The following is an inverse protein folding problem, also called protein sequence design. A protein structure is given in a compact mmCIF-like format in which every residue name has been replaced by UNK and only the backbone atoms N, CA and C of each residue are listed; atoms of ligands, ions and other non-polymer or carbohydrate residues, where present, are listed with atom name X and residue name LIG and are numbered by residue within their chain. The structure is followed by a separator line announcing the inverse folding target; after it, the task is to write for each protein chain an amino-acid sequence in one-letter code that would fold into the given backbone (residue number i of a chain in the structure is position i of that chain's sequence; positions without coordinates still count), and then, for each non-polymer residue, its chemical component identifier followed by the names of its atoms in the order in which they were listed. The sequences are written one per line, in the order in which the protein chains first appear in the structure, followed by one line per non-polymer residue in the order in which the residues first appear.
data_IF_774490048524
#
_entry.id   IF_774490048524
#
_cell.length_a   1.000
_cell.length_b   1.000
_cell.length_c   1.000
_cell.angle_alpha   90.00
_cell.angle_beta   90.00
_cell.angle_gamma   90.00
#
_symmetry.space_group_name_H-M   'P 1'
#
loop_
_entity.id
_entity.type
_entity.pdbx_description
1 polymer ?
#
# COMPACT_ATOMS: atom_id res chain seq x y z
N UNK A 1 19.50 -16.49 -4.01
CA UNK A 1 19.99 -14.61 -3.83
C UNK A 1 19.68 -14.27 -4.62
N UNK A 2 18.49 -13.62 -4.54
CA UNK A 2 17.92 -12.29 -5.66
C UNK A 2 19.09 -11.61 -6.11
N UNK A 3 19.78 -11.37 -7.33
CA UNK A 3 20.68 -10.10 -7.71
C UNK A 3 19.89 -8.67 -7.56
N UNK A 4 20.50 -7.91 -7.21
CA UNK A 4 19.60 -6.43 -6.58
C UNK A 4 20.34 -5.10 -7.30
N UNK A 5 21.48 -5.99 -8.36
CA UNK A 5 21.94 -4.95 -9.19
C UNK A 5 21.27 -4.53 -10.58
N UNK A 6 20.93 -3.01 -10.51
CA UNK A 6 21.23 -2.50 -11.59
C UNK A 6 20.11 -1.83 -12.47
N UNK A 7 18.91 -1.20 -11.67
CA UNK A 7 18.77 0.02 -12.33
C UNK A 7 18.61 1.15 -11.48
N UNK A 8 19.37 2.01 -11.44
CA UNK A 8 19.83 2.95 -10.49
C UNK A 8 18.20 4.23 -9.77
N UNK A 9 17.47 3.46 -9.29
CA UNK A 9 16.26 4.02 -8.58
C UNK A 9 16.75 4.88 -7.95
N UNK A 10 17.60 5.69 -8.07
CA UNK A 10 17.39 7.16 -7.52
C UNK A 10 18.29 8.08 -8.01
N UNK A 11 18.90 7.89 -9.76
CA UNK A 11 19.30 8.70 -10.56
C UNK A 11 19.05 9.90 -10.94
N UNK A 12 17.70 9.63 -11.59
CA UNK A 12 17.02 11.27 -12.21
C UNK A 12 17.01 12.05 -10.75
N UNK A 13 16.46 11.09 -9.49
CA UNK A 13 16.69 12.12 -8.54
C UNK A 13 18.11 13.13 -7.71
N UNK A 14 19.26 11.82 -8.33
CA UNK A 14 20.22 12.46 -7.91
C UNK A 14 20.85 13.52 -8.75
N UNK A 15 20.28 13.27 -9.59
CA UNK A 15 21.15 14.68 -10.56
C UNK A 15 20.71 16.29 -10.27
N UNK A 16 19.24 15.85 -9.63
CA UNK A 16 19.04 17.06 -9.29
C UNK A 16 18.87 17.67 -7.90
N UNK A 17 19.75 16.87 -7.31
CA UNK A 17 19.69 17.31 -5.86
C UNK A 17 21.54 18.45 -5.80
N UNK A 18 21.13 19.36 -5.49
CA UNK A 18 22.04 20.63 -5.19
C UNK A 18 22.25 20.88 -3.85
N UNK A 19 21.40 20.24 -3.01
CA UNK A 19 20.78 20.69 -1.67
C UNK A 19 21.51 19.43 -0.71
N UNK A 20 22.17 19.53 0.89
CA UNK A 20 22.44 18.09 1.30
C UNK A 20 21.68 18.18 2.11
N UNK A 21 21.35 16.80 2.78
CA UNK A 21 20.79 16.51 3.89
C UNK A 21 21.41 15.91 4.85
N UNK A 22 21.07 15.87 5.96
CA UNK A 22 21.81 15.79 7.55
C UNK A 22 21.01 14.04 7.31
N UNK A 23 19.83 13.52 7.27
CA UNK A 23 18.94 13.09 7.83
C UNK A 23 18.13 12.05 6.59
N UNK A 24 17.87 10.73 6.65
CA UNK A 24 16.59 10.12 5.65
C UNK A 24 15.44 9.96 6.78
N UNK A 25 14.32 10.16 6.19
CA UNK A 25 13.45 10.01 6.84
C UNK A 25 11.95 9.01 6.49
N UNK A 26 11.78 7.94 7.34
CA UNK A 26 10.89 7.22 6.35
C UNK A 26 9.35 8.02 6.81
N UNK A 27 8.39 8.06 5.58
CA UNK A 27 7.45 9.53 5.91
C UNK A 27 6.33 8.47 5.36
N UNK A 28 4.88 7.59 6.15
CA UNK A 28 3.81 6.70 6.14
C UNK A 28 2.81 8.07 5.85
N UNK A 29 3.46 9.34 5.56
CA UNK A 29 1.91 10.21 5.31
C UNK A 29 1.13 10.49 7.26
N UNK A 30 1.31 9.31 7.98
CA UNK A 30 0.76 9.31 9.34
C UNK A 30 1.06 10.50 10.28
N UNK A 31 0.79 10.82 11.09
CA UNK A 31 0.84 11.28 12.50
C UNK A 31 2.44 11.22 13.22
N UNK A 32 2.62 9.79 13.14
CA UNK A 32 3.84 9.85 14.06
C UNK A 32 4.65 9.86 13.23
N UNK A 33 5.42 9.44 12.14
CA UNK A 33 6.05 9.68 11.27
C UNK A 33 6.29 11.62 11.00
N UNK A 34 5.19 12.33 10.90
CA UNK A 34 5.10 13.79 10.45
C UNK A 34 5.75 14.21 11.94
N UNK A 35 5.57 14.04 12.90
CA UNK A 35 5.81 14.16 14.32
C UNK A 35 7.57 14.15 14.59
N UNK A 36 8.12 12.77 14.18
CA UNK A 36 9.27 12.38 14.09
C UNK A 36 9.87 13.20 13.21
N UNK A 37 10.03 13.52 11.84
CA UNK A 37 10.33 14.59 10.99
C UNK A 37 10.76 15.94 11.60
N UNK A 38 9.38 16.67 12.11
CA UNK A 38 9.34 18.07 12.59
C UNK A 38 10.08 18.19 13.73
N UNK A 39 10.45 16.99 14.38
CA UNK A 39 10.76 16.98 15.91
C UNK A 39 12.89 17.32 15.22
N UNK A 40 13.38 16.66 14.39
CA UNK A 40 14.03 16.99 13.73
C UNK A 40 14.88 17.85 13.13
N UNK A 41 13.91 18.00 12.36
CA UNK A 41 14.04 19.96 11.54
C UNK A 41 14.09 20.69 12.05
N UNK A 42 13.06 20.89 13.30
CA UNK A 42 13.05 22.13 13.85
C UNK A 42 14.37 22.26 15.03
N UNK A 43 15.19 21.10 14.87
CA UNK A 43 16.86 21.45 15.42
C UNK A 43 17.38 21.56 14.49
N UNK A 44 17.35 22.18 13.02
CA UNK A 44 18.14 22.75 12.28
C UNK A 44 19.28 22.02 11.24
N UNK A 45 18.34 20.75 11.56
CA UNK A 45 19.00 19.43 10.90
C UNK A 45 18.07 19.44 9.05
N UNK A 46 18.62 19.39 8.24
CA UNK A 46 18.20 18.83 6.52
C UNK A 46 17.82 17.52 6.32
N UNK A 47 16.34 17.45 6.50
CA UNK A 47 15.88 16.37 6.30
C UNK A 47 15.29 15.72 5.05
N UNK A 48 15.72 14.73 4.07
CA UNK A 48 14.90 13.58 3.03
C UNK A 48 13.86 13.40 3.31
N UNK A 49 12.48 13.61 3.73
CA UNK A 49 11.13 12.25 3.54
C UNK A 49 11.83 11.92 2.52
N UNK A 50 11.52 10.34 2.73
CA UNK A 50 10.66 8.96 1.85
C UNK A 50 9.72 8.34 2.22
N UNK A 51 8.85 8.35 1.29
CA UNK A 51 7.39 7.42 1.54
C UNK A 51 7.69 6.17 0.23
N UNK A 52 7.69 5.27 0.70
CA UNK A 52 7.66 3.73 -0.37
C UNK A 52 6.07 3.92 -0.92
N UNK A 53 6.05 4.08 -1.39
CA UNK A 53 4.26 3.91 -2.16
C UNK A 53 4.19 2.29 -2.56
N UNK A 54 3.79 1.79 -1.70
CA UNK A 54 3.32 0.14 -1.92
C UNK A 54 1.68 -0.33 -2.86
N UNK A 55 2.03 -1.22 -3.35
CA UNK A 55 0.45 -1.84 -4.12
C UNK A 55 -0.20 -1.94 -3.32
N UNK A 56 -0.30 -2.13 -1.86
CA UNK A 56 -1.35 -2.22 -0.93
C UNK A 56 -1.54 -1.22 -0.18
N UNK A 57 -1.35 -0.38 -0.66
CA UNK A 57 -1.83 1.45 -0.22
C UNK A 57 -3.09 1.56 -0.93
N UNK A 58 -4.13 2.03 -0.18
CA UNK A 58 -5.87 2.31 -0.64
C UNK A 58 -5.53 3.19 -1.22
N UNK A 59 -6.56 3.61 -2.31
CA UNK A 59 -6.00 4.19 -3.54
C UNK A 59 -5.73 3.97 -5.23
N UNK A 60 -5.15 4.78 -6.10
CA UNK A 60 -4.40 4.87 -6.80
C UNK A 60 -3.30 4.08 -6.51
N UNK A 61 -3.09 3.43 -7.69
CA UNK A 61 -1.47 2.96 -7.78
C UNK A 61 -0.30 3.71 -8.10
N UNK A 62 0.23 4.91 -7.12
CA UNK A 62 1.65 5.41 -7.63
C UNK A 62 2.56 4.89 -8.44
N UNK A 63 3.08 5.26 -9.44
CA UNK A 63 3.81 4.60 -10.33
C UNK A 63 5.14 4.70 -10.95
N UNK A 64 5.11 6.35 -10.67
CA UNK A 64 6.70 6.98 -11.35
C UNK A 64 6.75 7.83 -9.60
N UNK A 65 8.27 7.60 -9.54
CA UNK A 65 8.77 8.78 -8.35
C UNK A 65 8.11 9.88 -8.59
N UNK A 66 8.29 10.65 -7.52
CA UNK A 66 7.68 12.61 -7.18
C UNK A 66 8.25 12.99 -6.14
N UNK A 67 9.06 13.75 -6.84
CA UNK A 67 9.95 14.36 -5.71
C UNK A 67 9.00 15.88 -5.46
N UNK A 68 8.76 16.50 -3.77
CA UNK A 68 8.68 17.64 -4.11
C UNK A 68 8.65 18.54 -2.52
N UNK A 69 8.54 19.59 -2.78
CA UNK A 69 8.44 19.98 -0.96
C UNK A 69 7.21 19.82 -0.06
N UNK A 70 7.41 19.13 0.77
CA UNK A 70 5.95 19.19 1.68
C UNK A 70 5.71 20.17 2.48
N UNK A 71 5.07 20.79 2.32
CA UNK A 71 4.86 22.61 3.30
C UNK A 71 4.48 22.38 4.29
N UNK A 72 3.67 21.60 4.40
CA UNK A 72 3.24 21.20 5.88
C UNK A 72 4.33 20.89 7.24
N UNK A 73 5.01 19.74 6.34
CA UNK A 73 6.83 19.60 7.24
C UNK A 73 7.59 20.44 7.28
N UNK A 74 7.72 21.22 5.98
CA UNK A 74 8.57 22.01 5.68
C UNK A 74 10.23 21.30 5.25
N UNK A 75 9.84 20.19 4.29
CA UNK A 75 11.04 19.28 4.16
C UNK A 75 10.64 18.69 2.55
N UNK A 76 12.01 18.18 2.05
CA UNK A 76 11.82 17.81 0.93
C UNK A 76 11.27 16.21 0.77
N UNK A 77 10.47 15.79 -0.06
CA UNK A 77 9.39 14.52 0.36
C UNK A 77 9.85 13.87 -1.26
N UNK A 78 10.98 12.36 -1.19
CA UNK A 78 10.76 11.38 -2.42
C UNK A 78 9.84 10.60 -2.08
N UNK A 79 8.56 10.34 -3.32
CA UNK A 79 7.83 9.08 -3.51
C UNK A 79 8.75 8.10 -4.52
N UNK A 80 8.82 7.21 -3.77
CA UNK A 80 9.30 5.85 -4.25
C UNK A 80 8.31 5.03 -4.40
N UNK A 81 8.06 4.45 -5.78
CA UNK A 81 7.31 3.28 -5.94
C UNK A 81 7.85 2.06 -6.40
N UNK A 82 7.28 0.93 -5.04
CA UNK A 82 7.17 -0.30 -4.89
C UNK A 82 6.80 -1.28 -5.75
N UNK A 83 7.70 -2.19 -6.70
CA UNK A 83 6.99 -3.44 -7.57
C UNK A 83 7.42 -4.61 -7.33
N UNK A 84 7.71 -5.40 -8.32
CA UNK A 84 7.31 -7.06 -8.00
C UNK A 84 8.11 -7.28 -6.67
N UNK A 85 9.28 -7.20 -6.59
CA UNK A 85 10.06 -7.45 -5.82
C UNK A 85 9.48 -7.26 -4.20
N UNK A 86 8.99 -5.89 -3.90
CA UNK A 86 7.88 -6.21 -2.83
C UNK A 86 6.79 -7.22 -2.55
N UNK A 87 6.50 -7.72 -3.74
CA UNK A 87 5.52 -8.14 -4.03
C UNK A 87 6.02 -9.92 -3.49
N UNK A 88 7.11 -9.86 -4.03
CA UNK A 88 7.85 -11.12 -3.50
C UNK A 88 7.73 -11.20 -2.09
N UNK A 89 8.27 -10.47 -1.38
CA UNK A 89 8.14 -10.58 0.23
C UNK A 89 7.33 -10.24 0.77
N UNK A 90 5.91 -9.95 -0.12
CA UNK A 90 4.47 -10.43 0.66
C UNK A 90 3.67 -11.38 0.56
N UNK A 91 4.75 -12.12 -0.83
CA UNK A 91 4.13 -13.97 -0.67
C UNK A 91 4.75 -14.55 0.39
N UNK A 92 5.65 -14.33 0.55
CA UNK A 92 6.33 -15.45 1.26
C UNK A 92 6.97 -14.87 2.89
N UNK A 93 6.58 -13.49 3.74
CA UNK A 93 7.72 -12.89 4.84
C UNK A 93 8.19 -13.95 5.56
N UNK A 94 9.51 -13.75 5.65
CA UNK A 94 10.22 -13.83 6.91
C UNK A 94 9.25 -14.64 8.42
N UNK A 95 9.23 -13.30 9.04
CA UNK A 95 8.60 -13.46 10.21
C UNK A 95 7.07 -13.31 10.10
N UNK A 96 6.53 -14.18 9.02
CA UNK A 96 4.86 -14.21 9.33
C UNK A 96 4.45 -13.04 9.16
N UNK A 97 3.10 -13.50 9.22
CA UNK A 97 1.85 -12.34 8.93
C UNK A 97 1.34 -11.85 10.54
N UNK A 98 1.14 -11.01 10.93
CA UNK A 98 0.20 -10.50 11.85
C UNK A 98 -1.27 -10.73 11.50
N UNK A 99 -2.18 -9.27 11.77
CA UNK A 99 -3.55 -9.51 11.05
C UNK A 99 -3.61 -9.72 9.89
N UNK A 100 -4.53 -10.33 9.72
CA UNK A 100 -4.83 -11.05 7.67
C UNK A 100 -3.30 -11.36 7.30
N UNK A 101 -2.87 -10.61 6.38
CA UNK A 101 -1.96 -10.98 5.34
C UNK A 101 -0.82 -9.29 6.05
N UNK A 102 -1.06 -8.88 6.59
CA UNK A 102 0.32 -8.19 7.34
C UNK A 102 1.59 -8.56 7.42
N UNK A 103 2.29 -8.36 6.96
CA UNK A 103 4.00 -8.83 7.04
C UNK A 103 4.88 -7.50 7.68
N UNK A 104 4.01 -7.10 8.85
CA UNK A 104 4.60 -5.18 9.50
C UNK A 104 6.23 -5.63 9.81
N UNK A 105 6.91 -6.60 9.90
CA UNK A 105 8.27 -7.01 10.56
C UNK A 105 9.24 -6.68 9.36
N UNK A 106 8.68 -7.78 8.31
CA UNK A 106 9.41 -7.91 6.74
C UNK A 106 9.00 -6.56 5.80
N UNK A 107 7.96 -5.91 5.93
CA UNK A 107 8.02 -4.34 5.52
C UNK A 107 8.88 -3.64 5.99
N UNK A 108 9.30 -3.46 7.62
CA UNK A 108 9.96 -2.36 8.07
C UNK A 108 11.18 -2.70 7.99
N UNK A 109 11.69 -3.97 7.73
CA UNK A 109 13.29 -4.20 7.73
C UNK A 109 12.94 -3.55 6.01
N UNK A 110 12.66 -4.26 5.24
CA UNK A 110 12.36 -3.86 3.44
C UNK A 110 12.60 -2.32 3.46
N UNK A 111 11.76 -1.68 4.30
CA UNK A 111 11.79 0.09 4.01
C UNK A 111 12.90 0.76 4.60
N UNK A 112 13.95 0.25 5.91
CA UNK A 112 15.03 0.46 6.69
C UNK A 112 16.25 0.28 5.47
N UNK A 113 16.33 -0.94 4.79
CA UNK A 113 17.27 -1.12 4.07
C UNK A 113 17.43 -0.33 2.93
N UNK A 114 16.22 -0.05 1.89
CA UNK A 114 15.75 1.21 1.18
C UNK A 114 16.52 2.42 1.45
N UNK A 115 16.04 2.97 2.72
CA UNK A 115 16.29 4.03 3.34
C UNK A 115 17.97 4.23 3.78
N UNK A 116 18.49 3.35 4.28
CA UNK A 116 20.01 3.09 4.30
C UNK A 116 20.32 3.31 2.89
N UNK A 117 20.33 2.49 1.61
CA UNK A 117 20.68 2.80 0.52
C UNK A 117 20.93 4.53 0.37
N UNK A 118 19.77 5.03 0.48
CA UNK A 118 19.44 6.53 0.16
C UNK A 118 20.49 7.40 0.93
N UNK A 119 20.61 6.93 2.29
CA UNK A 119 21.26 7.96 3.25
C UNK A 119 22.23 7.84 2.77
N UNK A 120 22.95 6.96 1.98
CA UNK A 120 24.55 6.52 2.05
C UNK A 120 24.83 7.14 0.91
N UNK A 121 23.72 6.81 -0.24
CA UNK A 121 24.02 7.61 -1.30
C UNK A 121 24.02 8.77 -1.47
N UNK A 122 23.38 9.31 -0.15
CA UNK A 122 23.83 11.30 -0.29
C UNK A 122 24.66 11.32 0.57
N UNK A 123 25.12 11.05 1.29
CA UNK A 123 26.05 10.98 2.64
C UNK A 123 25.52 11.59 3.81
N UNK A 124 24.23 11.11 4.23
CA UNK A 124 23.13 11.40 5.27
C UNK A 124 24.01 10.91 6.49
N UNK A 125 23.65 11.45 7.82
CA UNK A 125 24.47 10.82 8.99
C UNK A 125 23.44 9.61 9.61
N UNK A 126 22.38 9.64 8.95
CA UNK A 126 21.21 8.72 10.05
C UNK A 126 20.11 8.51 9.37
N UNK A 127 18.81 7.86 10.12
CA UNK A 127 17.96 7.21 9.66
C UNK A 127 16.85 7.65 10.62
N UNK A 128 15.69 8.24 9.86
CA UNK A 128 14.27 8.46 10.90
C UNK A 128 13.26 8.01 10.53
N UNK A 129 12.56 7.07 11.71
CA UNK A 129 11.54 7.07 12.17
C UNK A 129 10.24 7.32 12.79
N UNK A 130 9.11 7.00 12.80
CA UNK A 130 8.28 7.40 13.75
C UNK A 130 7.85 6.96 14.39
N UNK A 131 8.22 5.21 14.90
CA UNK A 131 8.11 4.38 15.70
C UNK A 131 8.02 4.95 16.87
N UNK A 132 6.97 4.18 17.67
CA UNK A 132 6.68 4.94 19.26
C UNK A 132 6.81 3.23 20.08
N UNK A 133 7.47 3.06 20.46
CA UNK A 133 7.39 1.89 21.38
C UNK A 133 6.38 1.22 22.26
N UNK A 134 5.83 0.25 21.96
CA UNK A 134 4.80 -0.63 22.06
C UNK A 134 3.44 0.12 21.78
N UNK A 135 3.65 0.70 20.64
CA UNK A 135 2.54 1.11 19.86
C UNK A 135 1.83 0.01 19.03
N UNK A 136 2.67 -0.88 18.21
CA UNK A 136 2.35 -1.69 17.82
C UNK A 136 2.07 -2.86 17.96
N UNK A 137 1.84 -4.09 18.45
CA UNK A 137 1.64 -5.01 19.08
C UNK A 137 3.03 -6.16 18.01
N UNK A 138 2.24 -6.52 16.84
CA UNK A 138 3.68 -6.92 16.04
C UNK A 138 4.98 -6.60 15.77
N UNK A 139 5.31 -5.00 15.58
CA UNK A 139 6.14 -4.40 15.26
C UNK A 139 6.94 -3.51 15.85
N UNK A 140 5.99 -3.26 16.98
CA UNK A 140 6.82 -1.91 18.09
C UNK A 140 6.96 -2.42 19.29
N UNK A 141 7.18 -3.47 19.73
CA UNK A 141 7.46 -3.92 20.80
C UNK A 141 8.71 -4.30 20.85
N UNK A 142 9.53 -4.33 22.15
CA UNK A 142 11.06 -3.84 22.22
C UNK A 142 11.89 -4.77 21.79
N UNK A 143 12.07 -6.38 21.40
CA UNK A 143 12.55 -7.57 20.98
C UNK A 143 12.06 -7.18 19.45
N UNK A 144 10.76 -6.58 18.86
CA UNK A 144 10.55 -6.20 17.12
C UNK A 144 11.62 -5.60 17.13
N UNK A 145 11.54 -4.02 18.17
CA UNK A 145 12.57 -3.15 17.17
C UNK A 145 13.86 -3.14 17.12
N UNK A 146 14.29 -4.45 18.10
CA UNK A 146 15.65 -4.94 17.73
C UNK A 146 15.92 -6.10 16.44
N UNK A 147 14.83 -6.76 16.07
CA UNK A 147 15.29 -7.66 15.00
C UNK A 147 15.14 -6.67 14.36
N UNK A 148 14.21 -5.80 14.11
CA UNK A 148 14.04 -4.78 12.25
C UNK A 148 15.32 -4.26 12.51
N UNK A 149 16.03 -3.45 13.25
CA UNK A 149 17.07 -2.74 13.12
C UNK A 149 18.56 -3.16 13.20
N UNK A 150 18.44 -4.19 13.80
CA UNK A 150 19.75 -5.44 13.32
C UNK A 150 19.85 -5.59 11.63
N UNK A 151 18.50 -6.14 11.16
CA UNK A 151 17.65 -7.19 10.32
C UNK A 151 18.45 -6.19 8.85
N UNK A 152 17.74 -4.88 9.17
CA UNK A 152 18.05 -4.05 8.49
C UNK A 152 18.85 -3.42 8.28
N UNK A 153 20.00 -3.74 9.05
CA UNK A 153 21.87 -3.32 8.78
C UNK A 153 21.71 -1.64 9.34
N UNK A 154 21.10 -1.07 9.94
CA UNK A 154 20.54 0.02 10.74
C UNK A 154 20.95 0.35 12.56
N UNK A 155 21.93 -0.82 13.15
CA UNK A 155 21.68 -0.47 14.27
C UNK A 155 23.09 0.86 14.68
N UNK A 156 22.80 1.76 15.06
CA UNK A 156 23.66 2.92 15.53
C UNK A 156 23.12 3.85 15.22
N UNK A 157 22.23 3.79 13.78
CA UNK A 157 22.58 4.86 12.85
C UNK A 157 20.82 5.20 12.46
N UNK A 158 19.70 4.58 13.23
CA UNK A 158 18.55 4.77 13.37
C UNK A 158 17.99 5.53 14.71
N UNK A 159 17.24 6.45 14.41
CA UNK A 159 16.79 7.18 15.28
C UNK A 159 15.49 7.27 15.33
N UNK A 160 14.65 7.02 16.46
CA UNK A 160 13.26 7.11 16.56
C UNK A 160 12.71 8.31 17.92
N UNK A 161 12.72 9.61 17.20
CA UNK A 161 12.67 10.78 17.93
C UNK A 161 11.15 10.34 19.17
N UNK A 162 10.50 9.68 18.97
CA UNK A 162 9.10 9.84 19.44
C UNK A 162 9.04 8.44 21.04
N UNK A 163 10.14 7.68 20.86
CA UNK A 163 10.30 6.84 21.77
C UNK A 163 11.79 6.95 22.62
N UNK A 164 12.52 7.66 21.72
CA UNK A 164 14.26 7.70 21.74
C UNK A 164 14.50 8.26 23.26
N UNK A 165 14.15 8.34 24.47
CA UNK A 165 14.37 8.51 25.91
C UNK A 165 14.29 6.75 26.26
N UNK A 166 13.55 5.78 26.08
CA UNK A 166 13.21 5.01 26.37
C UNK A 166 14.02 3.72 25.87
N UNK A 167 14.75 3.95 24.86
CA UNK A 167 15.63 2.83 24.08
C UNK A 167 16.97 3.06 24.15
N UNK A 168 18.37 2.33 23.96
CA UNK A 168 19.57 2.47 23.71
C UNK A 168 19.65 3.39 22.96
N UNK A 169 21.06 4.18 23.50
CA UNK A 169 21.54 5.06 23.03
C UNK A 169 22.08 5.22 21.60
N UNK A 170 22.01 5.76 20.72
CA UNK A 170 22.23 5.48 19.12
C UNK A 170 23.62 6.03 18.70
N UNK A 171 24.51 5.93 18.06
CA UNK A 171 25.78 6.63 17.46
C UNK A 171 25.60 7.42 17.25
N UNK A 172 24.54 8.12 16.41
CA UNK A 172 24.12 9.93 16.00
C UNK A 172 23.98 10.22 17.97
N UNK A 173 23.14 9.88 18.93
CA UNK A 173 23.37 10.65 19.87
C UNK A 173 24.62 10.66 20.90
N UNK A 174 25.63 9.11 21.25
CA UNK A 174 26.80 9.62 21.79
C UNK A 174 28.06 10.09 21.52
N UNK A 175 27.89 10.48 19.79
CA UNK A 175 28.58 11.39 19.27
C UNK A 175 27.93 13.12 19.31
N UNK A 176 27.24 12.92 19.91
CA UNK A 176 26.73 14.45 20.35
C UNK A 176 25.61 15.39 18.93
N UNK A 177 26.01 14.31 17.80
CA UNK A 177 25.15 14.78 17.30
C UNK A 177 23.39 15.56 17.03
N UNK A 178 22.50 14.42 17.60
CA UNK A 178 21.51 14.17 18.50
C UNK A 178 21.58 14.71 20.27
N UNK A 179 20.76 15.36 20.95
CA UNK A 179 20.93 15.43 22.18
C UNK A 179 20.03 14.08 22.59
N UNK A 180 20.33 13.52 23.67
CA UNK A 180 19.40 12.89 23.87
C UNK A 180 17.61 13.55 24.18
N UNK A 181 18.11 14.98 24.88
CA UNK A 181 16.88 15.97 25.89
C UNK A 181 16.18 16.18 24.63
N UNK A 182 16.54 15.83 23.01
CA UNK A 182 15.64 16.56 22.53
C UNK A 182 14.68 15.14 21.36
N UNK A 183 14.47 13.90 22.53
CA UNK A 183 14.16 13.28 22.29
C UNK A 183 12.93 13.08 23.66
N UNK A 184 11.61 12.26 23.18
CA UNK A 184 10.26 11.92 23.74
C UNK A 184 10.53 10.25 24.34
N UNK A 185 10.01 10.10 25.17
CA UNK A 185 9.61 9.48 26.20
C UNK A 185 8.21 8.75 26.32
N UNK A 186 7.24 8.53 24.86
CA UNK A 186 6.15 8.48 24.16
C UNK A 186 6.46 6.71 23.92
N UNK A 187 5.18 6.64 24.73
CA UNK A 187 5.11 4.97 24.62
C UNK A 187 3.79 4.57 24.55
N UNK A 188 3.45 3.07 24.58
CA UNK A 188 2.09 2.59 24.46
C UNK A 188 1.12 2.32 23.41
N UNK A 189 -0.28 2.30 23.69
CA UNK A 189 -1.05 2.16 22.47
C UNK A 189 -1.81 3.36 22.11
N UNK A 190 -1.62 3.95 23.42
CA UNK A 190 -2.58 5.71 23.18
C UNK A 190 -2.11 6.17 22.37
N UNK A 191 -2.93 7.69 22.10
CA UNK A 191 -2.42 8.64 20.82
C UNK A 191 -2.70 10.01 21.85
N UNK A 192 -2.50 10.01 22.80
CA UNK A 192 -2.63 11.03 23.79
C UNK A 192 -1.83 12.40 24.01
N UNK A 193 -0.43 11.45 23.80
CA UNK A 193 0.80 12.21 23.99
C UNK A 193 0.95 12.60 22.63
N UNK A 194 1.17 12.09 21.80
CA UNK A 194 1.60 12.68 19.97
C UNK A 194 0.28 13.28 19.35
N UNK A 195 -0.95 13.13 19.65
CA UNK A 195 -1.97 14.16 19.68
C UNK A 195 -1.48 15.62 20.38
N UNK A 196 -1.20 15.84 21.33
CA UNK A 196 -0.83 17.04 22.10
C UNK A 196 0.63 17.32 21.40
N UNK A 197 1.83 16.56 21.42
CA UNK A 197 2.80 16.86 20.62
C UNK A 197 1.81 17.65 18.96
N UNK A 198 1.56 17.19 18.31
CA UNK A 198 0.79 17.55 17.44
C UNK A 198 0.29 19.31 17.13
N UNK A 199 -0.37 19.61 18.11
CA UNK A 199 -1.00 20.85 18.53
C UNK A 199 0.64 21.36 18.87
N UNK A 200 1.62 21.18 19.72
CA UNK A 200 2.42 22.22 19.96
C UNK A 200 3.53 22.64 18.49
N UNK A 201 3.61 21.08 17.78
CA UNK A 201 4.87 21.40 17.21
C UNK A 201 3.84 22.29 15.77
N UNK A 202 2.67 22.48 15.91
CA UNK A 202 1.75 22.81 14.02
C UNK A 202 1.45 21.79 12.82
N UNK A 203 1.69 20.58 13.34
CA UNK A 203 1.08 19.35 12.48
C UNK A 203 -0.28 19.36 12.91
N UNK A 204 -1.37 19.95 11.76
CA UNK A 204 -2.39 19.74 11.78
C UNK A 204 -3.09 18.86 10.39
N UNK A 205 -2.01 18.65 9.61
CA UNK A 205 -2.60 17.84 8.44
C UNK A 205 -1.56 16.81 8.73
N UNK A 206 -2.46 15.05 8.84
CA UNK A 206 -1.97 14.15 8.58
C UNK A 206 -2.71 13.20 8.22
N UNK A 207 -2.42 11.70 7.45
CA UNK A 207 -3.64 10.81 7.30
C UNK A 207 -3.95 10.30 8.27
N UNK A 208 -5.60 10.19 8.40
CA UNK A 208 -6.32 9.32 9.63
C UNK A 208 -5.98 7.88 9.34
N UNK A 209 -6.10 7.10 10.71
CA UNK A 209 -5.55 6.12 10.31
C UNK A 209 -6.38 5.00 10.10
N UNK A 210 -7.62 5.34 9.35
CA UNK A 210 -8.77 4.77 8.83
C UNK A 210 -8.60 4.31 7.33
N UNK A 211 -7.55 4.84 6.61
CA UNK A 211 -6.99 4.31 5.45
C UNK A 211 -5.80 3.45 5.81
N UNK A 212 -5.17 2.52 6.69
CA UNK A 212 -4.34 1.91 7.11
C UNK A 212 -3.65 1.13 5.69
N UNK A 213 -3.00 0.15 5.49
CA UNK A 213 -2.10 -1.16 4.72
C UNK A 213 -3.14 -2.19 4.62
N UNK A 214 -3.94 -1.74 3.29
CA UNK A 214 -4.68 -3.12 2.71
C UNK A 214 -4.81 -4.31 3.04
N UNK A 215 -3.65 -4.94 3.62
CA UNK A 215 -3.24 -6.05 3.45
C UNK A 215 -3.79 -6.57 5.17
N UNK A 216 -4.38 -5.65 5.98
CA UNK A 216 -4.73 -5.41 7.42
C UNK A 216 -6.28 -5.36 7.14
N UNK A 217 -7.06 -4.98 5.51
CA UNK A 217 -8.64 -5.43 5.59
C UNK A 217 -8.65 -6.80 5.61
N UNK A 218 -9.64 -7.36 5.75
CA UNK A 218 -10.34 -8.56 5.97
C UNK A 218 -10.52 -8.61 4.10
N UNK A 219 -11.35 -7.96 3.45
CA UNK A 219 -11.48 -8.09 2.57
C UNK A 219 -10.70 -8.27 1.47
N UNK A 220 -10.31 -7.17 1.92
CA UNK A 220 -8.62 -7.27 0.42
C UNK A 220 -7.34 -8.37 0.73
N UNK A 221 -7.44 -8.37 1.78
CA UNK A 221 -7.06 -9.69 2.29
C UNK A 221 -7.03 -11.19 1.66
N UNK A 222 -8.99 -11.38 1.74
CA UNK A 222 -8.94 -12.57 0.96
C UNK A 222 -9.29 -12.29 -0.62
N UNK A 223 -8.80 -11.43 -0.97
CA UNK A 223 -9.02 -11.30 -2.26
C UNK A 223 -7.07 -11.72 -2.92
N UNK A 224 -6.53 -10.94 -1.96
CA UNK A 224 -5.31 -11.26 -2.40
C UNK A 224 -5.00 -12.74 -2.50
N UNK A 225 -5.09 -13.03 -1.08
CA UNK A 225 -5.18 -14.93 -1.09
C UNK A 225 -5.70 -15.56 -2.10
N UNK A 226 -6.70 -15.27 -2.27
CA UNK A 226 -7.62 -15.98 -4.07
C UNK A 226 -6.48 -15.73 -4.94
N UNK A 227 -6.54 -14.06 -4.99
CA UNK A 227 -5.43 -13.82 -6.33
C UNK A 227 -3.94 -14.79 -6.29
N UNK A 228 -3.35 -15.02 -5.35
CA UNK A 228 -2.22 -15.73 -5.27
C UNK A 228 -1.90 -16.77 -5.38
N UNK A 229 -3.40 -18.28 -4.82
CA UNK A 229 -3.56 -18.93 -5.26
C UNK A 229 -3.53 -19.34 -6.72
N UNK A 230 -4.08 -18.60 -7.07
CA UNK A 230 -3.96 -18.32 -9.01
C UNK A 230 -3.18 -17.88 -10.04
N UNK A 231 -2.00 -17.60 -9.00
CA UNK A 231 -0.83 -16.90 -9.37
C UNK A 231 -1.29 -15.70 -10.43
N UNK A 232 -2.21 -15.37 -9.55
CA UNK A 232 -2.59 -13.28 -10.04
C UNK A 232 -1.75 -12.24 -9.53
N UNK A 233 -0.78 -12.12 -9.51
CA UNK A 233 -0.41 -10.95 -8.60
C UNK A 233 0.56 -10.33 -8.99
N UNK A 234 0.62 -9.93 -10.66
CA UNK A 234 0.99 -8.80 -11.33
C UNK A 234 0.65 -7.77 -10.54
N UNK A 235 1.55 -6.63 -10.44
CA UNK A 235 0.98 -5.09 -10.18
C UNK A 235 -0.34 -4.88 -10.70
N UNK A 236 -1.13 -5.24 -12.00
CA UNK A 236 -1.92 -4.56 -12.16
C UNK A 236 -3.40 -5.46 -11.56
N UNK A 237 -2.93 -6.82 -11.71
CA UNK A 237 -3.81 -7.68 -10.91
C UNK A 237 -3.79 -7.16 -9.54
N UNK A 238 -3.06 -6.86 -8.73
CA UNK A 238 -3.11 -6.38 -7.29
C UNK A 238 -3.76 -5.18 -7.00
N UNK A 239 -3.87 -3.94 -7.90
CA UNK A 239 -3.99 -2.86 -8.55
C UNK A 239 -5.40 -3.03 -8.68
N UNK A 240 -5.98 -4.32 -9.45
CA UNK A 240 -7.78 -4.48 -9.82
C UNK A 240 -8.29 -4.86 -8.27
N UNK A 241 -7.58 -5.87 -7.43
CA UNK A 241 -8.23 -6.05 -6.30
C UNK A 241 -8.44 -5.22 -4.94
N UNK A 242 -8.66 -3.69 -5.50
CA UNK A 242 -9.04 -2.39 -4.74
C UNK A 242 -10.09 -1.72 -5.43
N UNK A 243 -10.84 -2.32 -6.21
CA UNK A 243 -11.74 -1.82 -7.20
C UNK A 243 -12.84 -3.13 -7.72
N UNK A 244 -13.87 -3.13 -7.51
CA UNK A 244 -14.89 -4.01 -7.94
C UNK A 244 -15.34 -4.91 -6.95
N UNK A 245 -16.06 -5.74 -7.16
CA UNK A 245 -16.32 -7.59 -6.68
C UNK A 245 -16.34 -8.03 -7.55
N UNK A 246 -15.43 -9.17 -6.95
CA UNK A 246 -14.39 -10.21 -7.36
C UNK A 246 -15.33 -11.48 -7.27
N UNK A 247 -15.22 -12.65 -8.49
CA UNK A 247 -15.87 -13.46 -8.49
C UNK A 247 -14.74 -14.52 -8.97
N UNK A 248 -14.92 -15.71 -8.51
CA UNK A 248 -13.94 -16.92 -9.08
C UNK A 248 -15.31 -17.94 -10.01
N UNK A 249 -15.54 -18.06 -10.89
CA UNK A 249 -16.17 -18.93 -12.08
C UNK A 249 -15.73 -20.29 -11.64
N UNK A 250 -16.72 -21.37 -12.28
CA UNK A 250 -16.26 -22.81 -12.33
C UNK A 250 -15.52 -23.17 -12.84
N UNK A 251 -14.91 -22.32 -14.32
CA UNK A 251 -14.22 -22.64 -14.65
C UNK A 251 -12.38 -22.23 -14.10
N UNK A 252 -12.54 -21.51 -13.40
CA UNK A 252 -11.30 -20.90 -12.68
C UNK A 252 -11.35 -19.41 -13.57
N UNK A 253 -11.92 -18.75 -14.19
CA UNK A 253 -11.91 -17.64 -14.73
C UNK A 253 -12.28 -16.51 -13.32
N UNK A 254 -11.57 -15.08 -13.47
CA UNK A 254 -12.17 -13.96 -12.69
C UNK A 254 -12.87 -13.41 -13.54
N UNK A 255 -14.10 -12.94 -12.41
CA UNK A 255 -14.97 -11.85 -13.07
C UNK A 255 -14.70 -10.84 -11.83
N UNK A 256 -14.49 -9.37 -12.69
CA UNK A 256 -14.80 -8.32 -11.41
C UNK A 256 -15.66 -6.95 -12.22
N UNK A 257 -16.72 -7.07 -11.00
CA UNK A 257 -17.71 -6.34 -11.27
C UNK A 257 -17.85 -4.81 -10.69
N UNK A 258 -17.25 -4.10 -11.71
CA UNK A 258 -17.74 -2.66 -10.72
C UNK A 258 -18.64 -2.01 -10.11
N UNK A 259 -18.21 -1.26 -8.84
CA UNK A 259 -19.41 -0.87 -7.69
C UNK A 259 -19.95 0.60 -8.27
N UNK A 260 -19.04 1.45 -9.64
CA UNK A 260 -19.15 2.70 -9.49
C UNK A 260 -18.80 3.24 -11.08
N UNK A 261 -19.14 4.37 -11.07
CA UNK A 261 -18.73 5.19 -12.71
C UNK A 261 -17.36 4.84 -12.32
N UNK A 262 -16.97 5.98 -11.66
CA UNK A 262 -15.18 5.47 -11.40
C UNK A 262 -14.41 4.72 -11.30
N UNK A 263 -15.02 3.09 -10.47
CA UNK A 263 -14.22 2.44 -10.55
C UNK A 263 -14.37 1.50 -11.84
N UNK A 264 -15.31 1.84 -12.52
CA UNK A 264 -15.34 1.04 -14.05
C UNK A 264 -14.94 1.49 -14.76
N UNK A 265 -14.48 3.03 -14.83
CA UNK A 265 -13.35 3.92 -16.00
C UNK A 265 -11.95 3.44 -15.51
N UNK A 266 -11.70 3.86 -14.34
CA UNK A 266 -10.66 3.14 -13.81
C UNK A 266 -9.68 1.75 -14.41
N UNK A 267 -11.05 0.74 -13.64
CA UNK A 267 -10.65 -0.56 -14.42
C UNK A 267 -10.43 -1.02 -16.04
N UNK A 268 -11.79 -0.27 -16.97
CA UNK A 268 -11.69 -0.09 -18.19
C UNK A 268 -9.83 0.65 -18.64
N UNK A 269 -9.23 1.51 -17.41
CA UNK A 269 -7.81 2.29 -18.15
C UNK A 269 -6.68 1.03 -18.58
N UNK A 270 -6.70 0.16 -16.91
CA UNK A 270 -5.59 -0.78 -17.48
C UNK A 270 -6.10 -2.25 -17.91
N UNK A 271 -6.88 -2.61 -17.06
CA UNK A 271 -7.81 -3.87 -17.74
C UNK A 271 -7.78 -4.13 -19.63
N UNK A 272 -6.55 -4.09 -20.13
CA UNK A 272 -6.79 -4.12 -21.53
C UNK A 272 -7.09 -5.49 -21.99
N UNK A 273 -6.98 -6.93 -21.45
CA UNK A 273 -6.82 -8.10 -21.69
C UNK A 273 -7.92 -8.63 -21.19
N UNK A 274 -9.18 -7.98 -21.32
CA UNK A 274 -10.45 -8.54 -20.53
C UNK A 274 -11.75 -8.60 -21.84
N UNK A 275 -12.65 -9.58 -21.65
CA UNK A 275 -13.72 -9.90 -22.19
C UNK A 275 -14.56 -8.69 -21.28
N UNK A 276 -15.34 -7.63 -22.28
CA UNK A 276 -16.06 -6.55 -21.27
C UNK A 276 -17.73 -6.80 -21.59
N UNK A 277 -18.44 -7.16 -20.49
CA UNK A 277 -19.58 -7.25 -20.16
C UNK A 277 -20.39 -5.87 -19.88
N UNK A 278 -21.31 -5.57 -20.53
CA UNK A 278 -22.22 -4.19 -20.12
C UNK A 278 -23.68 -4.29 -20.90
N UNK A 279 -24.98 -4.41 -19.78
CA UNK A 279 -25.96 -4.07 -20.39
C UNK A 279 -25.85 -3.12 -21.15
N UNK A 280 -27.23 -3.94 -22.31
CA UNK A 280 -27.16 -2.98 -23.57
C UNK A 280 -28.11 -1.54 -23.61
N UNK A 281 -29.14 -1.80 -22.73
CA UNK A 281 -30.48 -1.47 -22.74
C UNK A 281 -29.99 0.07 -21.43
N UNK A 282 -29.93 -0.84 -19.93
CA UNK A 282 -30.16 -0.38 -18.84
C UNK A 282 -28.86 0.13 -18.09
N UNK A 283 -28.66 1.19 -17.13
CA UNK A 283 -27.36 1.61 -16.82
C UNK A 283 -27.37 0.38 -15.84
N UNK A 284 -25.84 -0.11 -15.87
CA UNK A 284 -25.15 -1.19 -14.54
C UNK A 284 -23.50 -0.96 -14.82
N UNK A 285 -23.37 -1.79 -14.01
CA UNK A 285 -21.82 -2.08 -13.89
C UNK A 285 -21.06 -2.23 -15.31
N UNK A 286 -19.96 -2.20 -15.28
CA UNK A 286 -19.04 -2.56 -16.51
C UNK A 286 -18.23 -4.08 -15.62
N UNK A 287 -18.00 -5.32 -16.27
CA UNK A 287 -17.71 -6.17 -15.99
C UNK A 287 -16.67 -6.40 -16.66
N UNK A 288 -15.62 -7.70 -15.82
CA UNK A 288 -14.01 -7.52 -16.93
C UNK A 288 -14.19 -9.08 -16.39
N UNK A 289 -14.22 -9.74 -17.61
CA UNK A 289 -13.63 -11.11 -17.01
C UNK A 289 -12.40 -11.74 -17.89
N UNK A 290 -12.13 -12.63 -17.43
CA UNK A 290 -10.74 -13.20 -17.81
C UNK A 290 -10.97 -13.63 -19.60
N UNK A 291 -9.92 -13.73 -20.34
CA UNK A 291 -10.00 -13.46 -21.61
C UNK A 291 -10.52 -15.19 -21.55
N UNK A 292 -9.51 -16.35 -21.26
CA UNK A 292 -9.73 -17.32 -21.48
C UNK A 292 -11.29 -17.95 -21.14
N UNK A 293 -11.91 -17.43 -21.08
CA UNK A 293 -13.36 -17.84 -19.95
C UNK A 293 -13.82 -18.90 -20.75
N UNK A 294 -14.69 -20.21 -20.19
CA UNK A 294 -15.19 -21.29 -21.02
C UNK A 294 -16.66 -20.10 -21.55
N UNK A 295 -17.81 -21.44 -22.47
CA UNK A 295 -18.87 -20.49 -22.70
C UNK A 295 -20.08 -19.84 -22.07
N UNK A 296 -20.11 -21.22 -20.45
CA UNK A 296 -20.85 -21.59 -19.75
C UNK A 296 -20.40 -19.97 -18.15
N UNK A 297 -18.92 -20.03 -18.57
CA UNK A 297 -18.51 -18.83 -17.41
C UNK A 297 -18.83 -17.52 -17.82
N UNK A 298 -18.85 -17.45 -19.47
CA UNK A 298 -19.19 -16.11 -20.17
C UNK A 298 -20.90 -15.50 -20.32
N UNK A 299 -21.93 -17.06 -20.03
CA UNK A 299 -23.24 -16.68 -19.90
C UNK A 299 -23.32 -16.35 -18.51
N UNK A 300 -22.62 -17.04 -17.51
CA UNK A 300 -22.89 -16.82 -15.77
C UNK A 300 -21.94 -15.43 -15.18
N UNK A 301 -21.27 -14.96 -16.38
CA UNK A 301 -20.80 -13.36 -15.72
C UNK A 301 -21.59 -12.34 -16.54
N UNK A 302 -22.38 -12.65 -17.51
CA UNK A 302 -23.98 -12.35 -18.05
C UNK A 302 -24.95 -12.20 -16.81
N UNK A 303 -25.27 -12.98 -16.94
CA UNK A 303 -26.36 -12.97 -15.51
C UNK A 303 -25.79 -12.71 -14.56
N UNK A 304 -24.83 -12.11 -14.02
CA UNK A 304 -24.18 -11.25 -12.65
C UNK A 304 -23.94 -10.32 -13.63
N UNK A 305 -23.75 -9.91 -14.81
CA UNK A 305 -23.47 -8.38 -14.97
C UNK A 305 -25.22 -7.85 -14.48
N UNK A 306 -26.15 -8.51 -15.44
CA UNK A 306 -27.80 -8.20 -15.49
C UNK A 306 -28.44 -8.40 -13.66
N UNK A 307 -27.85 -8.87 -12.38
CA UNK A 307 -27.75 -9.03 -11.57
C UNK A 307 -27.91 -7.69 -10.69
N UNK A 308 -26.40 -6.84 -11.17
CA UNK A 308 -25.61 -5.48 -10.42
C UNK A 308 -26.31 -4.23 -11.18
N UNK A 309 -27.26 -4.93 -12.53
CA UNK A 309 -27.57 -3.57 -13.19
C UNK A 309 -29.05 -2.98 -12.74
N UNK A 310 -29.84 -2.27 -13.77
CA UNK A 310 -31.28 -1.67 -13.73
C UNK A 310 -32.11 -2.61 -14.00
N UNK A 311 -31.34 -4.31 -14.63
CA UNK A 311 -32.31 -5.12 -15.04
C UNK A 311 -32.53 -6.20 -14.33
N UNK A 312 -31.91 -6.34 -12.81
CA UNK A 312 -32.13 -7.19 -11.90
C UNK A 312 -33.53 -7.79 -11.64
N UNK A 313 -34.61 -7.24 -11.52
CA UNK A 313 -36.10 -7.85 -11.07
C UNK A 313 -36.15 -8.17 -12.73
N UNK A 314 -36.02 -8.05 -13.72
CA UNK A 314 -36.68 -8.00 -15.42
C UNK A 314 -36.44 -9.86 -15.36
N UNK A 315 -37.43 -10.19 -16.58
CA UNK A 315 -37.49 -11.37 -16.80
C UNK A 315 -36.00 -11.88 -17.87
N UNK A 316 -35.55 -10.91 -18.46
CA UNK A 316 -34.15 -11.04 -19.53
C UNK A 316 -33.58 -10.08 -19.71
N UNK A 317 -32.14 -9.77 -19.47
CA UNK A 317 -31.89 -8.78 -19.68
C UNK A 317 -30.68 -9.02 -20.93
N UNK A 318 -30.23 -8.18 -22.04
CA UNK A 318 -29.84 -7.89 -23.05
C UNK A 318 -28.10 -7.65 -22.32
N UNK A 319 -27.34 -8.40 -22.35
CA UNK A 319 -26.23 -8.01 -22.71
C UNK A 319 -24.71 -8.26 -23.58
N UNK A 320 -23.91 -6.90 -23.62
CA UNK A 320 -23.28 -6.77 -24.33
C UNK A 320 -21.89 -7.48 -24.82
N UNK A 321 -21.21 -8.25 -25.28
CA UNK A 321 -20.01 -8.88 -24.65
C UNK A 321 -18.93 -8.21 -25.94
N UNK A 322 -18.02 -7.73 -25.35
CA UNK A 322 -17.05 -7.22 -26.09
C UNK A 322 -15.64 -7.93 -25.85
N UNK A 323 -15.21 -8.89 -27.07
CA UNK A 323 -14.10 -9.83 -26.71
C UNK A 323 -13.73 -9.69 -28.20
N UNK A 324 -12.27 -10.52 -29.15
CA UNK A 324 -12.30 -10.71 -30.21
C UNK A 324 -13.17 -10.45 -31.32
N UNK A 325 -14.58 -11.46 -30.94
CA UNK A 325 -15.61 -10.92 -31.62
C UNK A 325 -16.91 -10.20 -30.53
N UNK A 326 -17.57 -9.44 -30.74
CA UNK A 326 -18.40 -8.78 -30.58
C UNK A 326 -19.80 -9.30 -30.53
N UNK A 327 -20.36 -9.75 -29.38
CA UNK A 327 -21.92 -10.17 -29.58
C UNK A 327 -23.15 -10.15 -28.95
N UNK A 328 -24.04 -10.50 -28.54
CA UNK A 328 -25.12 -10.11 -27.24
C UNK A 328 -25.40 -10.84 -26.80
N UNK A 329 -25.80 -11.21 -25.75
CA UNK A 329 -26.65 -12.87 -24.96
C UNK A 329 -27.59 -11.87 -24.09
N UNK A 330 -28.98 -12.47 -24.36
CA UNK A 330 -30.29 -12.62 -23.33
C UNK A 330 -30.31 -13.60 -22.81
N UNK A 331 -30.15 -13.26 -21.16
CA UNK A 331 -30.19 -13.79 -20.41
C UNK A 331 -31.25 -13.76 -18.77
N UNK A 332 -31.34 -14.81 -18.06
CA UNK A 332 -32.11 -14.44 -16.88
C UNK A 332 -30.92 -13.67 -15.70
N UNK A 333 -31.30 -12.32 -15.45
CA UNK A 333 -30.52 -12.10 -13.77
C UNK A 333 -30.35 -13.00 -13.27
N UNK A 334 -28.49 -12.88 -12.68
CA UNK A 334 -28.64 -14.05 -11.43
C UNK A 334 -29.56 -14.14 -10.46
N UNK A 335 -29.46 -15.34 -9.95
CA UNK A 335 -30.40 -14.97 -7.82
C UNK A 335 -29.37 -14.45 -6.96
N UNK A 336 -29.23 -14.38 -6.04
CA UNK A 336 -28.66 -13.95 -4.75
C UNK A 336 -27.87 -15.04 -4.12
N UNK A 337 -28.19 -16.27 -4.66
CA UNK A 337 -27.83 -17.77 -4.20
C UNK A 337 -26.39 -17.63 -5.41
N UNK A 338 -26.79 -17.91 -6.76
CA UNK A 338 -25.69 -18.00 -7.41
C UNK A 338 -24.62 -16.61 -7.39
N UNK A 339 -25.10 -15.98 -7.23
CA UNK A 339 -23.71 -14.22 -6.54
C UNK A 339 -23.17 -14.77 -5.61
N UNK A 340 -24.29 -15.43 -4.09
CA UNK A 340 -23.23 -15.39 -3.17
C UNK A 340 -22.48 -16.98 -3.34
N UNK A 341 -23.19 -17.72 -4.17
CA UNK A 341 -22.02 -18.84 -4.58
C UNK A 341 -20.54 -18.44 -4.88
N UNK A 342 -20.08 -17.68 -5.72
CA UNK A 342 -18.78 -17.34 -6.86
C UNK A 342 -18.21 -16.21 -5.96
N UNK A 343 -18.92 -15.47 -5.10
CA UNK A 343 -18.14 -13.94 -5.10
C UNK A 343 -17.56 -14.38 -3.82
N UNK A 344 -16.07 -13.78 -3.61
CA UNK A 344 -14.41 -13.81 -3.33
C UNK A 344 -14.81 -12.97 -1.78
N UNK A 345 -15.84 -12.38 -1.83
CA UNK A 345 -15.68 -11.24 -0.74
C UNK A 345 -16.82 -10.97 0.05
N UNK A 346 -17.01 -11.53 0.70
CA UNK A 346 -18.45 -12.17 1.58
C UNK A 346 -17.00 -12.35 2.82
#
# INVERSE_FOLDING_TARGET
MVDYSGRDFYFMFMVELHKKYDFVALYSGGLDSSLAIKIIAKRGFSVLAIKFATPFSPGKRITEEKFYFNASLGVDTLVVPLGESYVELIKSPQYGYGSNMNPCIDCKIFFLREAKRVMETIGAKGIITGEVLGQRPMSQNIQALQLIERKSGTTGILLRPLSGKLLPQTELEKSGIISREDLYDINGRTRRQTLELAKRLGVVEFTSPAGGCLLTDPGYARRLKESLEHSEYHLDDLEALKFGRHFRLPDKSKLIVGRNEFENNYLAGFLKNKIILEDALRPGPTCFLSPQASSESIRLSAEICAHYSKSKDDQTALINIKAEKNFALQVKPADDKTVRQYIISL
#
